data_IF_639311355651
#
_entry.id   IF_639311355651
#
_cell.length_a   1.000
_cell.length_b   1.000
_cell.length_c   1.000
_cell.angle_alpha   90.00
_cell.angle_beta   90.00
_cell.angle_gamma   90.00
#
_symmetry.space_group_name_H-M   'P 1'
#
loop_
_entity.id
_entity.type
_entity.pdbx_description
1 polymer ?
#
# COMPACT_ATOMS: atom_id res chain seq x y z
N UNK A 1 -0.67 13.43 6.53
CA UNK A 1 -1.09 13.99 5.10
C UNK A 1 0.35 14.41 4.09
N UNK A 2 0.02 13.89 3.00
CA UNK A 2 1.59 14.17 2.05
C UNK A 2 1.89 15.57 1.74
N UNK A 3 3.03 16.67 1.97
CA UNK A 3 3.29 17.89 1.29
C UNK A 3 4.50 16.92 1.07
N UNK A 4 4.58 18.13 -0.09
CA UNK A 4 6.54 17.65 -1.24
C UNK A 4 5.86 16.89 -2.40
N UNK A 5 6.57 16.23 -3.09
CA UNK A 5 6.17 15.93 -4.48
C UNK A 5 7.62 15.11 -4.66
N UNK A 6 7.44 13.55 -5.14
CA UNK A 6 7.79 12.73 -5.82
C UNK A 6 9.34 13.10 -6.39
N UNK A 7 10.41 12.88 -5.99
CA UNK A 7 11.77 13.28 -6.70
C UNK A 7 12.21 11.94 -6.89
N UNK A 8 13.22 11.63 -7.61
CA UNK A 8 14.29 11.06 -8.05
C UNK A 8 15.85 11.16 -6.86
N UNK A 9 15.27 12.35 -6.69
CA UNK A 9 16.74 12.53 -5.61
C UNK A 9 16.70 12.24 -4.60
N UNK A 10 15.70 12.45 -4.03
CA UNK A 10 15.16 11.75 -2.47
C UNK A 10 14.60 10.28 -2.37
N UNK A 11 14.28 9.76 -3.61
CA UNK A 11 14.24 8.52 -3.36
C UNK A 11 15.77 7.88 -3.27
N UNK A 12 16.81 8.49 -4.54
CA UNK A 12 17.85 7.92 -4.11
C UNK A 12 18.88 7.98 -2.89
N UNK A 13 18.63 9.22 -2.11
CA UNK A 13 18.78 9.45 -0.90
C UNK A 13 18.51 8.70 0.05
N UNK A 14 16.90 8.65 -0.11
CA UNK A 14 16.01 7.32 1.05
C UNK A 14 16.85 6.27 0.63
N UNK A 15 17.18 5.39 -0.65
CA UNK A 15 17.34 4.32 -0.88
C UNK A 15 18.62 4.04 -0.68
N UNK A 16 19.55 4.81 -0.61
CA UNK A 16 21.07 5.03 -0.11
C UNK A 16 21.21 4.46 1.59
N UNK A 17 20.44 5.24 2.31
CA UNK A 17 20.36 5.76 3.84
C UNK A 17 20.21 4.00 3.85
N UNK A 18 19.18 3.40 3.76
CA UNK A 18 18.73 1.78 4.02
C UNK A 18 19.69 0.90 3.50
N UNK A 19 20.62 1.49 2.81
CA UNK A 19 21.53 -0.11 2.45
C UNK A 19 21.38 -0.07 1.09
N UNK A 20 20.74 0.10 0.06
CA UNK A 20 20.41 -0.06 -1.06
C UNK A 20 21.22 0.25 -2.46
N UNK A 21 21.11 0.30 -3.26
CA UNK A 21 21.99 0.22 -4.06
C UNK A 21 20.98 0.37 -5.58
N UNK A 22 21.04 2.12 -6.07
CA UNK A 22 20.13 2.43 -7.18
C UNK A 22 21.00 2.67 -8.09
N UNK A 23 20.27 2.17 -9.38
CA UNK A 23 21.03 2.55 -10.39
C UNK A 23 20.97 3.68 -11.63
N UNK A 24 21.62 3.88 -12.32
CA UNK A 24 21.83 5.20 -12.81
C UNK A 24 20.74 5.55 -13.63
N UNK A 25 19.92 4.64 -14.02
CA UNK A 25 17.99 4.31 -14.11
C UNK A 25 16.91 4.98 -13.25
N UNK A 26 18.01 5.13 -11.73
CA UNK A 26 17.36 5.87 -10.65
C UNK A 26 16.05 4.47 -10.16
N UNK A 27 16.71 3.14 -10.34
CA UNK A 27 15.59 1.97 -9.97
C UNK A 27 17.07 1.39 -8.81
N UNK A 28 16.05 0.29 -8.21
CA UNK A 28 16.98 -0.52 -7.09
C UNK A 28 17.43 -1.59 -8.28
N UNK A 29 18.76 -2.01 -7.93
CA UNK A 29 19.20 -3.24 -8.55
C UNK A 29 18.70 -4.54 -8.77
N UNK A 30 18.62 -5.28 -9.52
CA UNK A 30 17.64 -6.10 -10.18
C UNK A 30 17.82 -7.74 -9.50
N UNK A 31 19.19 -7.46 -8.70
CA UNK A 31 19.49 -8.34 -7.25
C UNK A 31 18.87 -8.65 -6.49
N UNK A 32 17.98 -7.41 -5.79
CA UNK A 32 17.32 -7.59 -4.52
C UNK A 32 16.05 -8.23 -4.95
N UNK A 33 16.14 -9.80 -3.58
CA UNK A 33 14.38 -10.49 -3.36
C UNK A 33 13.69 -9.56 -2.57
N UNK A 34 12.93 -10.13 -2.43
CA UNK A 34 11.51 -9.66 -1.59
C UNK A 34 11.88 -9.55 -0.16
N UNK A 35 13.01 -10.37 0.32
CA UNK A 35 13.30 -10.87 1.37
C UNK A 35 14.96 -9.60 1.68
N UNK A 36 14.81 -9.03 1.13
CA UNK A 36 16.33 -8.37 0.68
C UNK A 36 15.36 -6.74 0.84
N UNK A 37 14.12 -6.60 0.29
CA UNK A 37 13.54 -5.66 0.33
C UNK A 37 12.53 -5.24 1.96
N UNK A 38 11.70 -6.43 1.68
CA UNK A 38 10.38 -6.42 2.69
C UNK A 38 11.04 -7.25 4.10
N UNK A 39 11.98 -6.63 5.03
CA UNK A 39 12.56 -6.43 6.25
C UNK A 39 11.66 -7.03 7.36
N UNK A 40 10.25 -6.26 7.65
CA UNK A 40 9.34 -6.22 8.33
C UNK A 40 8.85 -7.52 9.13
N UNK A 41 8.89 -8.10 10.39
CA UNK A 41 9.22 -9.21 11.16
C UNK A 41 7.10 -9.35 11.54
N UNK A 42 6.58 -8.14 11.67
CA UNK A 42 5.30 -8.24 11.84
C UNK A 42 4.78 -7.32 11.77
N UNK A 43 3.34 -6.82 11.69
CA UNK A 43 2.65 -5.63 11.38
C UNK A 43 3.01 -4.81 12.11
N UNK A 44 3.53 -3.08 11.12
CA UNK A 44 3.85 -2.23 11.69
C UNK A 44 3.19 -1.53 13.22
N UNK A 45 3.25 -0.43 13.83
CA UNK A 45 1.75 0.12 14.23
C UNK A 45 1.53 0.85 13.47
N UNK A 46 2.07 1.58 12.57
CA UNK A 46 1.78 3.11 11.95
C UNK A 46 0.69 2.20 10.90
N UNK A 47 1.02 0.87 10.21
CA UNK A 47 0.05 0.48 9.11
C UNK A 47 -0.84 -0.79 9.95
N UNK A 48 -0.98 -0.51 10.85
CA UNK A 48 -1.94 -1.12 11.59
C UNK A 48 -3.67 -0.28 11.19
N UNK A 49 -4.52 -1.18 10.41
CA UNK A 49 -5.59 -0.60 10.01
C UNK A 49 -7.26 -0.49 11.52
N UNK A 50 -6.16 -0.87 12.53
CA UNK A 50 -7.24 -0.49 13.75
C UNK A 50 -8.01 0.72 14.27
N UNK A 51 -9.03 0.87 14.28
CA UNK A 51 -9.86 1.90 14.59
C UNK A 51 -8.87 3.24 13.68
N UNK A 52 -8.43 3.39 12.88
CA UNK A 52 -8.08 4.29 12.38
C UNK A 52 -8.47 4.43 10.75
N UNK A 53 -9.11 6.33 10.33
CA UNK A 53 -9.32 6.52 9.26
C UNK A 53 -8.31 7.28 8.33
N UNK A 54 -7.86 6.95 7.55
CA UNK A 54 -7.13 7.72 6.41
C UNK A 54 -7.31 8.25 5.92
N UNK A 55 -6.38 9.98 5.61
CA UNK A 55 -7.12 11.19 5.26
C UNK A 55 -5.78 11.64 3.96
N UNK A 56 -6.89 12.04 3.03
CA UNK A 56 -6.30 12.26 1.97
C UNK A 56 -6.87 13.94 1.90
N UNK A 57 -6.31 14.70 1.91
CA UNK A 57 -6.74 16.31 2.12
C UNK A 57 -5.97 17.46 1.10
N UNK A 58 -7.13 17.93 0.28
CA UNK A 58 -6.09 19.31 -0.09
C UNK A 58 -5.51 20.16 0.34
N UNK A 59 -4.43 20.26 0.12
CA UNK A 59 -3.52 21.63 0.77
C UNK A 59 -3.26 22.22 -0.25
N UNK A 60 -2.51 23.62 -0.14
CA UNK A 60 -2.18 24.39 -0.73
C UNK A 60 -1.13 24.08 -1.80
N UNK A 61 -0.23 22.95 -1.50
CA UNK A 61 0.43 22.33 -2.32
C UNK A 61 -0.08 21.46 -3.39
N UNK A 62 -0.92 20.59 -2.58
CA UNK A 62 -1.91 19.81 -3.75
C UNK A 62 -3.46 20.03 -3.13
N UNK A 63 -3.90 21.02 -4.38
CA UNK A 63 -5.23 21.45 -4.22
C UNK A 63 -6.29 20.62 -4.58
N UNK A 64 -5.79 19.91 -5.26
CA UNK A 64 -6.70 18.85 -6.10
C UNK A 64 -6.71 17.39 -5.97
N UNK A 65 -6.46 17.01 -4.42
CA UNK A 65 -5.81 15.67 -4.23
C UNK A 65 -6.77 14.60 -4.82
N UNK A 66 -6.06 13.38 -5.37
CA UNK A 66 -6.12 12.17 -6.29
C UNK A 66 -5.70 11.15 -5.25
N UNK A 67 -6.70 10.94 -4.70
CA UNK A 67 -6.67 9.43 -3.39
C UNK A 67 -6.27 8.30 -4.51
N UNK A 68 -4.87 7.44 -4.22
CA UNK A 68 -4.74 6.22 -4.89
C UNK A 68 -4.46 5.49 -3.78
N UNK A 69 -5.27 4.40 -3.85
CA UNK A 69 -4.54 2.67 -2.90
C UNK A 69 -4.28 2.06 -3.80
N UNK A 70 -3.06 1.71 -3.31
CA UNK A 70 -2.15 0.45 -4.44
C UNK A 70 -1.93 -0.65 -3.02
N UNK A 71 -3.17 -1.24 -3.52
CA UNK A 71 -3.12 -2.45 -2.48
C UNK A 71 -2.53 -3.87 -3.39
N UNK A 72 -1.22 -4.42 -2.51
CA UNK A 72 -0.33 -5.50 -2.61
C UNK A 72 -1.17 -6.97 -1.87
N UNK A 73 -0.43 -8.03 -2.99
CA UNK A 73 -0.89 -9.06 -1.93
C UNK A 73 0.46 -9.41 -1.14
N UNK A 74 0.75 -9.50 -0.18
CA UNK A 74 1.67 -10.06 0.45
C UNK A 74 1.99 -11.31 1.38
N UNK A 75 1.33 -12.18 0.34
CA UNK A 75 1.27 -13.49 0.56
C UNK A 75 3.10 -13.80 -0.14
N UNK A 76 3.21 -15.61 -0.19
CA UNK A 76 4.09 -16.12 -0.02
C UNK A 76 4.47 -16.27 -1.76
N UNK A 77 3.32 -16.70 -2.58
CA UNK A 77 3.64 -16.42 -3.68
C UNK A 77 3.85 -14.92 -4.46
N UNK A 78 3.25 -13.55 -4.42
CA UNK A 78 3.67 -12.53 -4.53
C UNK A 78 4.99 -12.15 -4.58
N UNK A 79 5.70 -12.86 -3.69
CA UNK A 79 7.27 -12.25 -3.33
C UNK A 79 7.93 -11.59 -4.51
N UNK A 80 7.89 -12.50 -5.47
CA UNK A 80 8.65 -11.56 -7.15
C UNK A 80 7.99 -10.59 -7.58
N UNK A 81 6.92 -10.73 -7.49
CA UNK A 81 6.29 -9.47 -7.78
C UNK A 81 6.28 -8.43 -7.17
N UNK A 82 6.10 -8.63 -5.63
CA UNK A 82 6.02 -7.40 -4.94
C UNK A 82 7.40 -6.66 -4.72
N UNK A 83 8.60 -7.72 -5.29
CA UNK A 83 10.13 -7.23 -5.31
C UNK A 83 10.31 -6.60 -6.76
N UNK A 84 9.30 -7.26 -7.97
CA UNK A 84 9.63 -6.09 -9.21
C UNK A 84 9.22 -4.45 -9.09
N UNK A 85 8.02 -4.46 -8.38
CA UNK A 85 7.09 -3.34 -7.96
C UNK A 85 7.98 -2.59 -6.95
N UNK A 86 8.70 -3.08 -6.65
CA UNK A 86 9.74 -2.12 -5.43
C UNK A 86 10.84 -1.47 -5.61
N UNK A 87 11.76 -2.54 -6.80
CA UNK A 87 12.53 -2.04 -7.79
C UNK A 87 12.50 -0.96 -8.67
N UNK A 88 11.09 -0.99 -9.05
CA UNK A 88 10.36 -0.33 -10.28
C UNK A 88 9.63 1.15 -9.86
N UNK A 89 9.24 1.38 -8.48
CA UNK A 89 8.76 2.46 -7.93
C UNK A 89 8.92 3.17 -8.16
N UNK A 90 10.83 4.39 -8.66
CA UNK A 90 11.04 5.48 -8.65
C UNK A 90 10.91 5.56 -10.17
N UNK A 91 10.87 4.62 -11.14
CA UNK A 91 10.66 5.21 -12.52
C UNK A 91 8.94 5.15 -12.81
N UNK A 92 8.28 4.42 -12.19
CA UNK A 92 6.61 4.77 -12.42
C UNK A 92 6.31 6.04 -11.66
N UNK A 93 6.59 6.19 -10.24
CA UNK A 93 6.16 7.69 -9.63
C UNK A 93 6.76 8.79 -10.07
N UNK A 94 8.00 8.70 -10.78
CA UNK A 94 8.73 9.85 -11.84
C UNK A 94 8.07 9.65 -13.20
N UNK A 95 7.49 9.23 -13.61
CA UNK A 95 6.33 9.00 -14.70
C UNK A 95 4.94 9.59 -14.24
N UNK A 96 4.50 9.18 -13.05
CA UNK A 96 2.99 9.39 -13.03
C UNK A 96 3.25 11.04 -12.48
N UNK A 97 4.37 11.55 -11.69
CA UNK A 97 4.50 13.00 -11.28
C UNK A 97 4.55 14.05 -12.28
N UNK A 98 5.22 13.48 -13.48
CA UNK A 98 5.55 13.96 -15.13
C UNK A 98 4.05 14.52 -15.59
N UNK A 99 3.39 13.64 -15.33
CA UNK A 99 1.89 13.80 -15.87
C UNK A 99 0.46 14.75 -14.94
N UNK A 100 0.89 13.90 -13.56
CA UNK A 100 -0.15 14.23 -13.33
C UNK A 100 0.46 14.56 -11.40
N UNK A 101 0.18 15.89 -10.66
CA UNK A 101 0.90 16.40 -9.16
C UNK A 101 0.14 16.52 -8.22
N UNK A 102 -0.92 15.95 -8.01
CA UNK A 102 -1.87 15.72 -7.03
C UNK A 102 -2.06 14.53 -6.57
N UNK A 103 -1.47 13.30 -6.52
CA UNK A 103 -1.57 12.40 -6.94
C UNK A 103 -1.12 11.87 -5.11
N UNK A 104 -1.83 10.98 -4.60
CA UNK A 104 -1.53 10.72 -3.18
C UNK A 104 -1.55 9.26 -3.09
N UNK A 105 -0.69 8.62 -2.79
CA UNK A 105 -0.90 6.52 -2.43
C UNK A 105 -0.94 6.62 -1.19
N UNK A 106 -1.42 5.81 -0.86
CA UNK A 106 -1.72 4.99 0.69
C UNK A 106 -1.22 4.01 0.00
N UNK A 107 0.13 3.25 0.69
CA UNK A 107 0.11 1.77 -0.06
C UNK A 107 -0.45 0.93 1.23
N UNK A 108 -1.17 -0.46 0.87
CA UNK A 108 -1.65 -1.43 1.72
C UNK A 108 -1.22 -3.00 0.91
N UNK A 109 -0.94 -3.44 2.71
CA UNK A 109 -0.53 -5.12 2.18
C UNK A 109 -1.86 -5.58 2.50
N UNK A 110 -2.45 -6.82 1.49
CA UNK A 110 -3.99 -7.50 1.34
C UNK A 110 -3.47 -8.89 1.82
N UNK A 111 -3.76 -9.86 2.31
CA UNK A 111 -3.81 -11.02 2.37
C UNK A 111 -4.89 -11.86 2.75
N UNK A 112 -5.33 -13.26 3.02
CA UNK A 112 -6.19 -13.84 3.62
C UNK A 112 -7.09 -13.50 4.91
N UNK A 113 -7.89 -12.65 5.24
CA UNK A 113 -8.60 -12.35 6.23
C UNK A 113 -8.74 -13.36 7.48
N UNK A 114 -8.95 -15.27 6.60
CA UNK A 114 -9.24 -15.91 7.44
C UNK A 114 -7.88 -17.04 7.63
N UNK A 115 -6.83 -16.61 7.20
CA UNK A 115 -5.62 -17.19 7.98
C UNK A 115 -4.63 -16.69 7.85
N UNK A 116 -4.62 -15.62 7.29
CA UNK A 116 -3.27 -14.21 8.15
C UNK A 116 -3.26 -13.54 9.24
N UNK A 117 -2.19 -13.59 9.82
CA UNK A 117 -1.94 -12.73 11.19
C UNK A 117 -1.97 -11.36 10.93
N UNK A 118 -1.65 -10.93 9.88
CA UNK A 118 -1.77 -9.06 9.22
C UNK A 118 -2.68 -9.00 8.00
N UNK A 119 -3.55 -9.37 7.89
CA UNK A 119 -4.01 -9.69 6.39
C UNK A 119 -4.57 -7.84 6.11
N UNK A 120 -4.92 -7.01 6.74
CA UNK A 120 -4.77 -5.59 6.53
C UNK A 120 -3.79 -4.83 6.73
N UNK A 121 -3.00 -4.47 5.86
CA UNK A 121 -1.98 -3.20 6.42
C UNK A 121 -2.14 -2.25 5.59
N UNK A 122 -2.58 -0.88 6.22
CA UNK A 122 -2.91 0.68 5.72
C UNK A 122 -2.00 1.43 6.06
N UNK A 123 -1.09 2.18 5.41
CA UNK A 123 -0.10 3.57 5.26
C UNK A 123 -0.77 4.75 5.38
N UNK A 124 -0.59 5.37 5.60
CA UNK A 124 -1.05 6.82 5.37
C UNK A 124 -0.87 7.30 3.83
N UNK A 125 -1.54 8.37 3.44
CA UNK A 125 -1.52 8.83 2.20
C UNK A 125 -0.45 9.97 1.92
N UNK A 126 0.30 9.76 0.94
CA UNK A 126 1.61 10.38 0.81
C UNK A 126 1.88 10.73 -0.74
N UNK A 127 2.61 11.75 -0.89
CA UNK A 127 2.86 12.05 -2.53
C UNK A 127 4.23 12.44 -2.58
N UNK A 128 5.30 12.22 -1.54
CA UNK A 128 6.91 12.07 -1.83
C UNK A 128 7.64 10.85 -0.89
N UNK A 129 8.64 10.78 -0.58
CA UNK A 129 9.60 9.54 -0.75
C UNK A 129 8.49 8.54 0.48
N UNK A 130 8.14 9.34 0.78
CA UNK A 130 7.20 8.38 2.23
C UNK A 130 6.67 7.33 1.62
N UNK A 131 6.29 7.67 0.43
CA UNK A 131 5.68 6.26 -0.37
C UNK A 131 6.86 5.21 -0.42
N UNK A 132 7.72 5.89 -0.61
CA UNK A 132 9.11 3.87 -0.82
C UNK A 132 9.01 4.06 1.18
N UNK A 133 8.95 5.18 1.85
CA UNK A 133 8.97 4.43 3.39
C UNK A 133 8.20 3.48 3.74
N UNK A 134 6.70 3.93 3.35
CA UNK A 134 5.83 3.12 3.76
C UNK A 134 5.51 1.82 2.95
N UNK A 135 5.83 1.61 1.83
CA UNK A 135 6.35 0.20 1.33
C UNK A 135 7.31 -0.53 1.94
N UNK A 136 8.09 -0.30 2.46
CA UNK A 136 9.12 -1.02 3.10
C UNK A 136 8.85 -1.72 4.51
N UNK A 137 8.13 -0.80 4.95
CA UNK A 137 7.32 -1.57 6.29
C UNK A 137 6.38 -2.27 6.30
N UNK A 138 5.91 -2.65 5.31
CA UNK A 138 4.84 -3.65 4.64
C UNK A 138 5.51 -5.20 4.98
N UNK A 139 4.47 -5.93 6.22
CA UNK A 139 5.13 -7.15 6.23
C UNK A 139 4.36 -7.95 5.39
N UNK A 140 5.35 -9.04 4.81
CA UNK A 140 5.03 -10.17 4.53
C UNK A 140 4.81 -11.49 4.88
N UNK A 141 4.07 -11.97 4.92
CA UNK A 141 3.78 -13.36 5.65
C UNK A 141 4.07 -14.26 4.10
N UNK A 142 5.58 -14.96 5.38
CA UNK A 142 6.14 -16.03 4.02
C UNK A 142 5.19 -17.85 3.98
N UNK A 143 4.07 -17.69 5.00
CA UNK A 143 3.28 -18.50 5.33
C UNK A 143 2.48 -18.40 3.98
N UNK A 144 1.67 -19.47 3.20
CA UNK A 144 1.05 -19.57 2.45
C UNK A 144 -0.86 -20.01 3.35
N UNK A 145 -2.15 -19.71 3.09
CA UNK A 145 -2.93 -19.52 3.62
C UNK A 145 -3.49 -20.90 3.33
N UNK A 146 -4.42 -21.81 4.17
CA UNK A 146 -4.98 -22.34 4.11
C UNK A 146 -6.09 -23.00 2.38
N UNK A 147 -5.92 -22.24 1.80
CA UNK A 147 -6.73 -21.88 0.51
C UNK A 147 -6.36 -21.54 -0.32
N UNK A 148 -6.75 -21.31 -1.66
CA UNK A 148 -6.12 -20.36 -3.16
C UNK A 148 -7.17 -19.39 -3.48
N UNK A 149 -7.57 -18.45 -2.01
CA UNK A 149 -8.06 -17.02 -2.47
C UNK A 149 -7.75 -16.01 -1.97
N UNK A 150 -7.91 -14.81 -2.06
CA UNK A 150 -7.41 -13.73 -1.32
C UNK A 150 -8.06 -12.88 -0.77
N UNK A 151 -8.33 -12.14 -0.11
CA UNK A 151 -9.52 -11.31 0.46
C UNK A 151 -9.02 -9.60 -0.02
N UNK A 152 -8.97 -9.43 -1.22
CA UNK A 152 -8.77 -8.34 -2.18
C UNK A 152 -9.75 -7.25 -2.19
N UNK A 153 -11.16 -7.63 -1.68
CA UNK A 153 -12.22 -6.29 -1.41
C UNK A 153 -12.20 -6.16 0.09
N UNK A 154 -11.04 -6.86 0.68
CA UNK A 154 -10.80 -5.95 1.81
C UNK A 154 -10.37 -4.67 1.86
N UNK A 155 -9.63 -4.26 0.60
CA UNK A 155 -8.91 -3.07 -0.03
C UNK A 155 -10.01 -2.14 0.18
N UNK A 156 -11.09 -2.41 -0.81
CA UNK A 156 -12.35 -1.65 -1.33
C UNK A 156 -13.23 -1.65 -0.17
N UNK A 157 -13.05 -2.20 0.84
CA UNK A 157 -13.86 -1.98 2.43
C UNK A 157 -13.34 -0.88 2.87
N UNK A 158 -11.76 -0.99 3.07
CA UNK A 158 -11.41 -0.08 3.74
C UNK A 158 -11.04 1.21 3.18
N UNK A 159 -10.84 1.63 1.78
CA UNK A 159 -11.16 2.43 1.22
C UNK A 159 -12.39 3.22 1.26
N UNK A 160 -13.66 2.39 1.62
CA UNK A 160 -14.98 2.87 1.58
C UNK A 160 -15.26 3.12 3.00
N UNK A 161 -14.72 2.66 4.18
CA UNK A 161 -14.82 2.50 5.65
C UNK A 161 -13.89 3.55 6.49
N UNK A 162 -12.92 3.29 6.03
CA UNK A 162 -11.27 3.51 6.63
C UNK A 162 -10.92 4.72 5.79
N UNK A 163 -11.17 5.26 5.03
CA UNK A 163 -10.49 6.92 4.66
C UNK A 163 -11.60 7.90 4.73
N UNK A 164 -10.95 9.05 4.44
CA UNK A 164 -11.73 10.76 4.49
C UNK A 164 -11.04 10.87 3.52
N UNK A 165 -11.75 11.29 2.30
CA UNK A 165 -11.34 12.19 0.97
C UNK A 165 -11.73 13.11 0.66
N UNK A 166 -10.93 14.52 0.48
CA UNK A 166 -11.24 15.62 -0.11
C UNK A 166 -11.68 15.70 -1.80
N UNK A 167 -11.72 15.01 -2.34
CA UNK A 167 -12.08 14.56 -3.91
C UNK A 167 -13.46 14.44 -3.82
N UNK A 168 -13.91 13.61 -2.92
CA UNK A 168 -15.28 13.39 -2.32
C UNK A 168 -16.67 14.40 -2.48
N UNK A 169 -16.19 15.57 -1.84
CA UNK A 169 -16.48 16.69 -1.90
C UNK A 169 -16.14 17.55 -3.15
N UNK A 170 -15.79 17.43 -3.75
CA UNK A 170 -15.40 17.87 -5.44
C UNK A 170 -16.59 17.13 -6.54
N UNK A 171 -17.15 15.73 -5.86
CA UNK A 171 -17.67 15.03 -6.91
C UNK A 171 -16.96 13.95 -7.24
N UNK A 172 -16.16 13.65 -7.00
CA UNK A 172 -14.60 13.05 -7.47
C UNK A 172 -14.36 11.79 -7.08
N UNK A 173 -13.82 10.55 -7.35
CA UNK A 173 -13.57 9.14 -6.64
C UNK A 173 -12.16 9.02 -6.54
N UNK A 174 -11.60 8.48 -5.36
CA UNK A 174 -10.78 7.92 -5.42
C UNK A 174 -10.18 6.63 -6.64
N UNK A 175 -8.93 6.00 -6.42
CA UNK A 175 -8.59 5.10 -7.35
C UNK A 175 -7.82 3.72 -6.30
N UNK A 176 -8.42 2.56 -6.76
CA UNK A 176 -8.00 1.43 -6.04
C UNK A 176 -7.27 0.25 -6.98
N UNK A 177 -6.34 0.29 -7.06
CA UNK A 177 -5.15 -0.98 -7.60
C UNK A 177 -4.88 -1.99 -6.75
N UNK A 178 -5.54 -2.94 -7.39
CA UNK A 178 -4.89 -4.42 -6.53
C UNK A 178 -4.22 -5.37 -7.59
N UNK A 179 -3.31 -5.95 -6.64
CA UNK A 179 -2.00 -6.66 -7.60
C UNK A 179 -1.92 -8.19 -6.79
N UNK A 180 -2.42 -8.85 -7.23
CA UNK A 180 -2.44 -9.91 -6.49
C UNK A 180 -2.59 -11.55 -7.69
N UNK A 181 -2.71 -12.45 -7.57
CA UNK A 181 -2.30 -13.74 -7.93
C UNK A 181 -2.95 -14.74 -8.17
N UNK A 182 -3.64 -14.87 -6.72
CA UNK A 182 -4.92 -15.50 -6.45
C UNK A 182 -6.30 -15.32 -6.53
N UNK A 183 -7.36 -16.05 -6.49
CA UNK A 183 -8.95 -15.88 -6.43
C UNK A 183 -9.25 -14.69 -5.49
N UNK A 184 -10.72 -14.01 -6.07
CA UNK A 184 -11.25 -13.71 -4.76
C UNK A 184 -11.67 -14.39 -3.90
N UNK A 185 -11.47 -14.38 -2.53
CA UNK A 185 -12.42 -14.61 -1.78
C UNK A 185 -13.97 -13.87 -2.07
N UNK A 186 -15.07 -15.20 -1.72
CA UNK A 186 -16.46 -14.72 -2.64
C UNK A 186 -17.34 -14.20 -1.03
N UNK A 187 -16.43 -13.78 -0.33
CA UNK A 187 -16.97 -13.00 0.89
C UNK A 187 -15.60 -12.19 1.80
N UNK A 188 -15.97 -11.31 2.48
CA UNK A 188 -15.15 -10.82 4.02
C UNK A 188 -15.64 -11.74 5.24
N UNK A 189 -15.06 -12.69 5.88
CA UNK A 189 -15.81 -13.10 7.13
C UNK A 189 -15.58 -11.65 8.47
N UNK A 190 -17.17 -11.35 8.35
CA UNK A 190 -17.36 -10.44 8.77
C UNK A 190 -16.40 -10.37 10.86
N UNK A 191 -16.30 -11.28 10.99
CA UNK A 191 -16.27 -11.78 12.51
C UNK A 191 -14.36 -11.61 12.86
N UNK A 192 -13.48 -12.01 11.66
CA UNK A 192 -12.20 -11.39 11.31
C UNK A 192 -12.01 -9.71 10.77
N UNK A 193 -12.51 -9.39 10.37
CA UNK A 193 -12.62 -8.10 9.47
C UNK A 193 -12.64 -7.12 10.15
N UNK A 194 -14.17 -7.67 11.37
CA UNK A 194 -14.25 -6.26 12.78
C UNK A 194 -13.15 -6.65 13.74
N UNK A 195 -12.67 -7.94 13.74
CA UNK A 195 -11.66 -7.97 14.64
C UNK A 195 -9.95 -6.67 14.38
N UNK A 196 -9.41 -6.85 12.71
CA UNK A 196 -9.08 -6.02 12.38
C UNK A 196 -8.94 -4.87 12.06
N UNK A 197 -10.30 -4.66 11.89
CA UNK A 197 -10.76 -2.96 11.57
C UNK A 197 -10.95 -2.35 13.00
N UNK A 198 -11.62 -3.21 14.00
CA UNK A 198 -12.23 -2.62 15.15
C UNK A 198 -14.13 -2.03 14.59
N UNK A 199 -14.52 -2.68 13.78
CA UNK A 199 -15.43 -2.11 13.22
C UNK A 199 -16.67 -3.35 13.64
N UNK A 200 -18.34 -2.59 13.77
CA UNK A 200 -18.90 -3.91 14.90
C UNK A 200 -19.85 -4.42 13.51
N UNK A 201 -19.51 -4.99 12.64
CA UNK A 201 -19.90 -6.32 11.95
C UNK A 201 -20.95 -7.20 12.01
N UNK A 202 -21.96 -7.71 11.12
CA UNK A 202 -22.85 -8.67 11.96
C UNK A 202 -22.97 -10.16 10.97
N UNK A 203 -22.68 -9.37 9.48
CA UNK A 203 -22.96 -10.58 8.57
C UNK A 203 -21.17 -10.38 7.77
N UNK A 204 -21.33 -11.67 6.43
CA UNK A 204 -20.12 -11.68 5.77
C UNK A 204 -20.59 -11.26 4.52
#
# INVERSE_FOLDING_TARGET
>A
MGCGTWTTSDYTIYSKSVGRTVLDDGNLDKSYSAQDLFKSRCIQPELDPYNVVRQCCDSDEHPNTIPVILALDVTGSMGSAAAEVAKKLNEVMTRLYEEVTDVEFLVMGIGDLAYDNAPIQASQFESDVRIAEQLDKIYFERGGGGNSFESYTAAWYFGLKHTDLDCWKRGKKGIIITMGDESLNPYLPANRLSAVTGDSLQTD
#
